data_IF_760312835319
#
_entry.id   IF_760312835319
#
_cell.length_a   1.000
_cell.length_b   1.000
_cell.length_c   1.000
_cell.angle_alpha   90.00
_cell.angle_beta   90.00
_cell.angle_gamma   90.00
#
_symmetry.space_group_name_H-M   'P 1'
#
loop_
_entity.id
_entity.type
_entity.pdbx_description
1 polymer ?
#
# COMPACT_ATOMS: atom_id res chain seq x y z
N UNK A 1 39.06 -53.18 -1.97
CA UNK A 1 38.93 -51.66 -1.74
C UNK A 1 37.97 -51.29 -1.37
N UNK A 2 37.76 -51.29 0.22
CA UNK A 2 36.93 -50.63 1.01
C UNK A 2 36.65 -48.68 0.49
N UNK A 3 36.00 -48.42 0.11
CA UNK A 3 35.52 -46.88 -0.32
C UNK A 3 34.49 -46.52 1.30
N UNK A 4 35.28 -46.25 2.25
CA UNK A 4 35.04 -45.59 3.45
C UNK A 4 34.04 -44.66 3.16
N UNK A 5 32.82 -44.39 2.95
CA UNK A 5 32.31 -42.87 2.54
C UNK A 5 32.49 -42.22 4.19
N UNK A 6 32.76 -41.11 3.88
CA UNK A 6 32.98 -40.55 5.15
C UNK A 6 31.25 -39.96 5.47
N UNK A 7 31.56 -40.28 6.88
CA UNK A 7 30.10 -39.39 7.09
C UNK A 7 29.97 -37.88 6.83
N UNK A 8 28.63 -37.52 6.35
CA UNK A 8 28.55 -36.30 6.05
C UNK A 8 28.39 -35.64 6.97
N UNK A 9 29.57 -34.79 6.47
CA UNK A 9 29.77 -33.38 7.95
C UNK A 9 28.54 -32.60 7.97
N UNK A 10 28.05 -32.64 9.05
CA UNK A 10 26.27 -32.01 9.12
C UNK A 10 26.53 -30.28 9.64
N UNK A 11 26.52 -29.90 8.17
CA UNK A 11 26.91 -28.20 8.38
C UNK A 11 25.98 -27.33 9.46
N UNK A 12 26.61 -26.91 10.36
CA UNK A 12 25.99 -26.29 11.68
C UNK A 12 25.57 -24.79 11.21
N UNK A 13 24.90 -24.15 11.65
CA UNK A 13 24.55 -22.77 10.72
C UNK A 13 24.98 -22.33 12.45
N UNK A 14 25.54 -21.36 12.46
CA UNK A 14 25.66 -20.43 13.72
C UNK A 14 24.63 -19.19 13.83
N UNK A 15 23.61 -18.79 14.24
CA UNK A 15 23.16 -17.35 13.87
C UNK A 15 23.20 -16.59 15.39
N UNK A 16 22.83 -15.78 15.42
CA UNK A 16 23.34 -14.78 16.47
C UNK A 16 21.48 -14.86 17.33
N UNK A 17 21.52 -15.17 18.52
CA UNK A 17 20.54 -14.97 19.51
C UNK A 17 18.97 -14.21 19.18
N UNK A 18 18.88 -12.84 18.75
CA UNK A 18 18.66 -12.07 18.45
C UNK A 18 17.90 -12.16 16.91
N UNK A 19 18.71 -12.26 16.23
CA UNK A 19 18.03 -12.91 14.68
C UNK A 19 17.02 -13.94 14.71
N UNK A 20 17.37 -15.20 15.72
CA UNK A 20 16.57 -16.60 16.10
C UNK A 20 15.52 -15.62 16.52
N UNK A 21 15.33 -14.90 17.36
CA UNK A 21 14.10 -14.15 18.28
C UNK A 21 13.44 -13.87 17.24
N UNK A 22 14.07 -12.73 16.49
CA UNK A 22 13.33 -11.91 15.20
C UNK A 22 12.25 -12.70 14.48
N UNK A 23 13.17 -13.85 13.77
CA UNK A 23 12.76 -14.66 12.98
C UNK A 23 10.99 -15.16 13.21
N UNK A 24 11.24 -15.55 14.82
CA UNK A 24 9.99 -16.68 15.31
C UNK A 24 9.09 -15.06 15.70
N UNK A 25 9.29 -14.05 15.98
CA UNK A 25 8.21 -12.67 16.32
C UNK A 25 7.88 -12.28 14.96
N UNK A 26 8.84 -12.50 13.53
CA UNK A 26 7.98 -11.78 12.49
C UNK A 26 7.05 -13.19 11.57
N UNK A 27 7.12 -14.62 12.10
CA UNK A 27 6.79 -15.76 11.64
C UNK A 27 5.25 -15.26 12.09
N UNK A 28 4.48 -15.56 12.58
CA UNK A 28 2.97 -14.87 12.94
C UNK A 28 2.44 -14.18 11.65
N UNK A 29 2.96 -12.87 11.48
CA UNK A 29 2.61 -11.71 10.87
C UNK A 29 2.08 -12.17 9.38
N UNK A 30 3.10 -12.58 8.65
CA UNK A 30 2.83 -12.93 7.33
C UNK A 30 1.08 -13.47 6.74
N UNK A 31 1.13 -14.56 7.80
CA UNK A 31 -0.24 -15.48 7.92
C UNK A 31 -1.07 -15.04 8.50
N UNK A 32 -0.96 -13.73 9.35
CA UNK A 32 -2.05 -13.45 10.00
C UNK A 32 -2.78 -11.89 9.29
N UNK A 33 -1.66 -11.20 8.27
CA UNK A 33 -2.01 -10.52 7.40
C UNK A 33 -2.81 -10.94 6.27
N UNK A 34 -2.52 -12.03 5.53
CA UNK A 34 -2.84 -12.98 4.29
C UNK A 34 -4.01 -13.43 5.20
N UNK A 35 -4.48 -14.47 5.97
CA UNK A 35 -5.65 -14.28 6.84
C UNK A 35 -6.68 -13.34 6.58
N UNK A 36 -6.75 -11.93 7.16
CA UNK A 36 -7.23 -10.77 7.11
C UNK A 36 -7.63 -10.58 5.34
N UNK A 37 -6.86 -10.57 4.56
CA UNK A 37 -7.12 -10.43 3.21
C UNK A 37 -8.40 -11.07 3.00
N UNK A 38 -8.55 -12.67 2.98
CA UNK A 38 -9.49 -13.29 2.98
C UNK A 38 -10.92 -13.66 4.18
N UNK A 39 -10.53 -12.28 5.26
CA UNK A 39 -12.45 -12.21 5.98
C UNK A 39 -13.33 -11.68 5.30
N UNK A 40 -14.18 -12.13 5.39
CA UNK A 40 -15.26 -11.57 4.95
C UNK A 40 -15.36 -10.50 5.95
N UNK A 41 -15.70 -9.06 4.86
CA UNK A 41 -15.91 -7.58 6.19
C UNK A 41 -17.39 -7.50 5.60
N UNK A 42 -17.96 -6.65 6.49
CA UNK A 42 -19.69 -6.25 6.68
C UNK A 42 -19.27 -5.28 6.00
N UNK A 43 -20.12 -5.29 5.22
CA UNK A 43 -20.52 -3.78 4.31
C UNK A 43 -21.22 -2.57 5.51
N UNK A 44 -20.84 -1.09 5.06
CA UNK A 44 -21.02 -0.63 5.77
C UNK A 44 -22.36 0.36 5.16
N UNK A 45 -22.67 1.32 5.59
CA UNK A 45 -23.80 2.34 4.50
C UNK A 45 -23.52 3.10 4.01
N UNK A 46 -21.87 3.53 4.18
CA UNK A 46 -21.19 4.40 3.69
C UNK A 46 -20.52 4.36 1.92
N UNK A 47 -21.03 5.36 1.19
CA UNK A 47 -21.04 4.51 -0.54
C UNK A 47 -19.51 5.27 -0.69
N UNK A 48 -18.83 3.99 -1.26
CA UNK A 48 -17.53 4.67 -2.18
C UNK A 48 -17.51 5.91 -2.81
N UNK A 49 -17.40 6.87 -3.37
CA UNK A 49 -17.39 8.18 -4.03
C UNK A 49 -16.12 7.84 -4.47
N UNK A 50 -15.71 7.35 -6.06
CA UNK A 50 -14.78 6.92 -7.02
C UNK A 50 -13.59 7.69 -7.07
N UNK A 51 -13.82 9.04 -6.93
CA UNK A 51 -12.14 9.91 -6.94
C UNK A 51 -12.14 10.50 -5.76
N UNK A 52 -12.95 10.64 -4.85
CA UNK A 52 -12.35 11.00 -3.65
C UNK A 52 -11.87 9.98 -3.06
N UNK A 53 -12.66 8.32 -2.78
CA UNK A 53 -12.30 7.57 -2.12
C UNK A 53 -10.60 7.09 -2.92
N UNK A 54 -10.53 7.36 -4.52
CA UNK A 54 -9.09 6.88 -4.79
C UNK A 54 -7.88 7.62 -4.44
N UNK A 55 -8.32 8.94 -3.91
CA UNK A 55 -6.98 10.30 -3.44
C UNK A 55 -7.46 9.50 -2.18
N UNK A 56 -8.20 9.23 -1.67
CA UNK A 56 -7.91 8.97 0.10
C UNK A 56 -7.07 7.73 0.45
N UNK A 57 -7.17 7.03 -0.28
CA UNK A 57 -6.99 5.17 -0.23
C UNK A 57 -5.30 5.58 -0.55
N UNK A 58 -5.43 6.33 -2.34
CA UNK A 58 -3.56 6.17 -2.33
C UNK A 58 -2.78 7.44 -1.47
N UNK A 59 -3.68 7.87 -0.62
CA UNK A 59 -2.76 8.78 0.11
C UNK A 59 -2.79 7.94 1.23
N UNK A 60 -2.94 6.57 2.11
CA UNK A 60 -2.90 6.33 2.96
C UNK A 60 -1.65 5.04 2.57
N UNK A 61 -2.29 4.32 1.24
CA UNK A 61 -0.83 3.70 0.97
C UNK A 61 0.73 4.08 0.59
N UNK A 62 0.43 5.36 0.07
CA UNK A 62 1.94 6.28 0.46
C UNK A 62 2.51 6.84 1.93
N UNK A 63 1.46 6.97 2.88
CA UNK A 63 1.71 6.93 4.14
C UNK A 63 2.24 5.56 4.21
N UNK A 64 1.75 4.57 4.11
CA UNK A 64 1.94 3.12 4.86
C UNK A 64 3.53 3.01 3.97
N UNK A 65 3.50 3.13 3.06
CA UNK A 65 4.93 2.92 2.08
C UNK A 65 5.98 3.36 2.73
N UNK A 66 5.88 4.89 2.95
CA UNK A 66 6.81 5.65 3.52
C UNK A 66 7.02 5.18 5.20
N UNK A 67 6.53 5.09 5.60
CA UNK A 67 6.65 4.25 7.31
C UNK A 67 7.25 2.83 7.32
N UNK A 68 6.68 2.13 6.10
CA UNK A 68 7.42 1.12 6.22
C UNK A 68 9.21 0.87 5.95
N UNK A 69 9.53 2.06 4.93
CA UNK A 69 11.18 2.33 4.79
C UNK A 69 11.28 2.81 5.84
N UNK A 70 10.89 3.43 7.00
CA UNK A 70 11.31 3.98 8.39
C UNK A 70 11.67 3.00 9.49
N UNK A 71 10.76 2.27 9.23
CA UNK A 71 10.64 0.87 10.19
C UNK A 71 11.52 -0.54 9.76
N UNK A 72 12.23 -0.79 8.59
CA UNK A 72 12.74 -1.42 8.66
C UNK A 72 14.42 -0.78 8.64
N UNK A 73 14.38 0.51 8.49
CA UNK A 73 16.01 0.96 8.71
C UNK A 73 16.41 1.05 10.25
N UNK A 74 14.87 1.26 11.04
CA UNK A 74 14.88 0.64 12.46
C UNK A 74 15.26 -0.41 13.24
N UNK A 75 14.61 -1.51 12.34
CA UNK A 75 14.87 -2.83 12.08
C UNK A 75 16.47 -3.43 12.51
N UNK A 76 16.88 -2.67 11.35
CA UNK A 76 18.28 -2.84 11.07
C UNK A 76 19.02 -2.71 12.07
N UNK A 77 18.97 -0.91 12.25
CA UNK A 77 19.66 -0.59 13.42
C UNK A 77 19.42 -1.42 14.70
N UNK A 78 18.46 -0.99 15.25
CA UNK A 78 18.15 -1.88 16.61
C UNK A 78 18.24 -3.07 16.73
N UNK A 79 18.10 -4.35 16.04
CA UNK A 79 18.19 -5.70 16.22
C UNK A 79 19.10 -6.44 15.41
N UNK A 80 19.55 -5.99 13.99
CA UNK A 80 20.20 -7.11 13.22
C UNK A 80 21.75 -6.65 13.00
N UNK A 81 21.98 -5.18 13.45
CA UNK A 81 22.89 -4.64 13.54
C UNK A 81 23.85 -4.44 14.85
N UNK A 82 22.51 -4.25 15.96
CA UNK A 82 22.44 -4.38 17.20
C UNK A 82 23.09 -6.00 17.89
N UNK A 83 24.39 -6.59 18.08
CA UNK A 83 24.73 -7.65 18.64
C UNK A 83 24.22 -7.79 20.17
N UNK A 84 23.54 -6.59 20.95
CA UNK A 84 23.30 -7.27 22.01
C UNK A 84 21.62 -7.06 22.43
N UNK A 85 21.10 -6.88 21.41
CA UNK A 85 19.22 -6.46 21.47
C UNK A 85 18.20 -7.82 21.95
N UNK A 86 17.93 -7.49 23.01
CA UNK A 86 17.35 -8.49 23.61
C UNK A 86 15.88 -8.58 23.23
N UNK A 87 15.37 -9.53 24.22
CA UNK A 87 14.23 -10.14 23.31
C UNK A 87 12.63 -8.53 23.49
N UNK A 88 13.23 -7.77 24.37
CA UNK A 88 12.44 -6.78 24.17
C UNK A 88 12.59 -5.80 22.96
N UNK A 89 13.65 -5.65 23.01
CA UNK A 89 14.31 -4.82 21.61
C UNK A 89 13.77 -5.35 20.67
N UNK A 90 13.74 -6.14 20.20
CA UNK A 90 13.28 -7.40 19.27
C UNK A 90 11.84 -7.29 18.87
N UNK A 91 10.91 -7.61 20.03
CA UNK A 91 9.55 -7.51 20.18
C UNK A 91 9.23 -5.96 19.81
N UNK A 92 9.97 -4.49 20.09
CA UNK A 92 9.00 -3.89 19.99
C UNK A 92 9.69 -3.31 18.29
N UNK A 93 10.78 -4.00 17.84
CA UNK A 93 11.20 -3.91 15.98
C UNK A 93 10.16 -4.22 15.52
N UNK A 94 9.85 -5.41 16.02
CA UNK A 94 8.16 -5.97 15.47
C UNK A 94 6.88 -5.64 15.20
N UNK A 95 6.93 -5.30 16.22
CA UNK A 95 5.90 -4.80 16.85
C UNK A 95 5.03 -3.37 15.86
N UNK A 96 6.50 -2.57 15.67
CA UNK A 96 6.50 -1.20 14.48
C UNK A 96 6.28 -1.60 13.24
N UNK A 97 6.82 -2.69 12.64
CA UNK A 97 6.67 -3.19 11.43
C UNK A 97 5.33 -3.98 11.23
N UNK A 98 4.58 -4.64 12.23
CA UNK A 98 3.41 -5.66 12.47
C UNK A 98 2.46 -4.15 12.39
N UNK A 99 2.66 -3.11 12.66
CA UNK A 99 1.90 -1.56 12.92
C UNK A 99 1.43 -1.11 11.45
N UNK A 100 2.67 -1.37 11.13
CA UNK A 100 2.45 -0.47 9.53
C UNK A 100 1.79 -1.95 8.46
N UNK A 101 2.22 -3.11 8.89
CA UNK A 101 1.34 -4.06 7.81
C UNK A 101 0.11 -3.96 8.06
N UNK A 102 -0.20 -3.63 9.95
CA UNK A 102 -2.05 -3.51 9.74
C UNK A 102 -2.67 -2.20 9.09
N UNK A 103 -2.09 -1.02 9.00
CA UNK A 103 -2.50 0.39 8.13
C UNK A 103 -2.71 -0.30 6.85
N UNK A 104 -2.03 -1.23 6.24
CA UNK A 104 -2.38 -1.63 4.94
C UNK A 104 -3.61 -2.68 4.87
N UNK A 105 -3.83 -3.53 6.17
CA UNK A 105 -5.04 -4.15 6.31
C UNK A 105 -6.58 -3.51 6.46
N UNK A 106 -6.49 -2.48 6.98
CA UNK A 106 -7.26 -2.05 7.77
C UNK A 106 -7.76 -0.42 6.49
N UNK A 107 -7.06 -0.17 5.68
CA UNK A 107 -7.56 0.77 4.73
C UNK A 107 -7.87 -0.46 3.66
N UNK A 108 -7.39 -1.79 3.37
CA UNK A 108 -8.27 -2.71 2.51
C UNK A 108 -9.74 -2.86 2.85
N UNK A 109 -9.59 -3.25 4.56
CA UNK A 109 -11.05 -3.63 4.65
C UNK A 109 -11.78 -2.32 5.24
N UNK A 110 -11.37 -1.40 5.13
CA UNK A 110 -12.46 -0.13 4.99
C UNK A 110 -12.81 -0.04 3.39
N UNK A 111 -11.79 0.09 2.46
CA UNK A 111 -12.37 -0.04 1.01
C UNK A 111 -13.13 -0.93 0.66
N UNK A 112 -13.61 -1.97 1.04
CA UNK A 112 -13.83 -3.22 0.93
C UNK A 112 -15.01 -2.83 1.53
N UNK A 113 -15.61 -2.16 2.79
CA UNK A 113 -16.72 -2.01 3.81
C UNK A 113 -17.53 -1.08 2.94
N UNK A 114 -17.35 -0.09 2.40
CA UNK A 114 -18.22 0.51 1.76
C UNK A 114 -19.15 0.15 0.42
N UNK A 115 -19.98 0.45 0.57
CA UNK A 115 -20.92 0.09 -0.67
C UNK A 115 -20.43 0.64 -1.92
N UNK A 116 -19.84 0.32 -3.30
CA UNK A 116 -19.91 0.83 -4.74
C UNK A 116 -20.93 0.43 -5.30
N UNK A 117 -21.71 1.75 -6.00
CA UNK A 117 -22.94 2.28 -6.83
C UNK A 117 -21.86 1.65 -8.49
N UNK A 118 -22.36 1.55 -9.46
CA UNK A 118 -22.70 0.94 -10.75
C UNK A 118 -21.16 1.71 -11.55
N UNK A 119 -21.45 3.29 -11.00
CA UNK A 119 -19.98 4.27 -11.76
C UNK A 119 -18.67 4.07 -10.73
N UNK A 120 -18.63 3.60 -9.52
CA UNK A 120 -17.55 3.50 -8.62
C UNK A 120 -17.16 1.69 -8.28
N UNK A 121 -17.89 0.92 -8.45
CA UNK A 121 -17.51 -0.18 -8.56
C UNK A 121 -16.34 -0.92 -9.13
N UNK A 122 -15.90 -0.27 -10.34
CA UNK A 122 -14.15 -0.47 -10.57
C UNK A 122 -13.41 0.02 -10.16
N UNK A 123 -13.30 1.23 -9.55
CA UNK A 123 -12.52 2.07 -8.62
C UNK A 123 -12.24 1.49 -7.34
N UNK A 124 -13.18 0.95 -6.86
CA UNK A 124 -13.51 0.20 -5.72
C UNK A 124 -12.54 -1.25 -5.86
N UNK A 125 -12.94 -1.77 -6.91
CA UNK A 125 -12.30 -2.99 -7.16
C UNK A 125 -10.60 -2.82 -7.40
N UNK A 126 -10.01 -2.05 -8.44
CA UNK A 126 -8.71 -1.70 -8.50
C UNK A 126 -7.86 -0.87 -7.35
N UNK A 127 -8.71 -0.23 -6.42
CA UNK A 127 -8.00 0.09 -5.35
C UNK A 127 -7.81 -1.58 -4.59
N UNK A 128 -8.55 -1.93 -4.13
CA UNK A 128 -8.78 -3.15 -3.66
C UNK A 128 -7.23 -4.34 -4.27
N UNK A 129 -7.07 -4.25 -5.61
CA UNK A 129 -6.34 -4.95 -6.11
C UNK A 129 -4.45 -4.25 -5.60
N UNK A 130 -4.69 -3.12 -5.49
CA UNK A 130 -3.48 -2.52 -5.26
C UNK A 130 -3.00 -2.83 -3.74
N UNK A 131 -3.67 -2.42 -2.86
CA UNK A 131 -3.66 -3.15 -1.49
C UNK A 131 -3.52 -4.39 -1.51
N UNK A 132 -4.18 -5.38 -2.34
CA UNK A 132 -3.62 -6.78 -1.87
C UNK A 132 -2.23 -7.07 -2.54
N UNK A 133 -1.69 -6.51 -3.51
CA UNK A 133 -0.66 -6.79 -4.02
C UNK A 133 0.50 -6.18 -2.92
N UNK A 134 0.57 -5.36 -2.11
CA UNK A 134 1.40 -4.82 -1.25
C UNK A 134 1.27 -5.07 -0.32
N UNK A 135 0.11 -5.86 0.63
CA UNK A 135 0.03 -6.93 1.55
C UNK A 135 0.60 -8.18 1.03
N UNK A 136 0.20 -8.79 0.09
CA UNK A 136 0.99 -10.12 -0.45
C UNK A 136 2.72 -10.13 -1.17
N UNK A 137 3.11 -8.78 -1.43
CA UNK A 137 4.13 -8.60 -1.77
C UNK A 137 5.31 -8.13 -0.37
N UNK A 138 4.88 -7.78 0.52
CA UNK A 138 5.18 -7.96 1.63
C UNK A 138 5.22 -9.10 2.69
N UNK A 139 4.24 -9.85 2.87
CA UNK A 139 3.95 -10.77 3.43
C UNK A 139 4.88 -12.25 3.04
N UNK A 140 4.97 -11.68 1.55
CA UNK A 140 6.03 -12.86 0.42
C UNK A 140 7.62 -12.42 1.17
N UNK A 141 7.87 -11.87 0.83
CA UNK A 141 9.39 -10.80 1.56
C UNK A 141 9.60 -11.15 2.90
N UNK A 142 8.63 -11.30 3.76
CA UNK A 142 8.28 -11.62 5.67
C UNK A 142 8.79 -12.95 5.33
N UNK A 143 8.04 -13.92 4.76
CA UNK A 143 8.46 -15.69 4.52
C UNK A 143 9.61 -15.94 4.29
N UNK A 144 10.39 -14.99 3.15
CA UNK A 144 11.34 -15.64 2.49
C UNK A 144 12.80 -14.92 3.83
N UNK A 145 12.10 -14.27 4.67
CA UNK A 145 13.48 -13.71 5.54
C UNK A 145 12.84 -14.49 6.38
N UNK A 146 12.04 -14.68 7.06
CA UNK A 146 11.73 -16.06 8.26
C UNK A 146 12.06 -17.39 7.88
N UNK A 147 12.41 -17.81 6.48
CA UNK A 147 13.04 -19.02 6.14
C UNK A 147 14.28 -18.86 6.30
N UNK A 148 15.30 -17.79 5.76
CA UNK A 148 16.35 -17.69 5.54
C UNK A 148 17.04 -17.60 7.22
N UNK A 149 16.16 -16.96 8.36
CA UNK A 149 16.49 -16.85 9.47
C UNK A 149 16.52 -18.37 10.13
N UNK A 150 14.96 -18.65 10.27
CA UNK A 150 14.73 -19.87 10.91
C UNK A 150 15.11 -20.92 10.03
N UNK A 151 15.45 -21.33 8.85
CA UNK A 151 16.19 -22.91 8.23
C UNK A 151 16.94 -22.31 6.94
N UNK A 152 17.92 -21.67 7.72
CA UNK A 152 19.25 -21.02 6.91
C UNK A 152 19.59 -22.24 5.72
N UNK A 153 19.65 -23.51 5.90
CA UNK A 153 19.78 -24.60 5.19
C UNK A 153 18.82 -24.25 3.72
N UNK A 154 17.59 -24.73 4.02
CA UNK A 154 16.68 -24.47 3.37
C UNK A 154 16.64 -23.46 2.40
N UNK A 155 16.99 -22.14 2.85
CA UNK A 155 17.20 -20.73 2.14
C UNK A 155 18.28 -21.31 1.16
N UNK A 156 19.44 -21.42 1.16
CA UNK A 156 20.75 -22.08 0.15
C UNK A 156 20.03 -22.86 -0.63
N UNK A 157 19.52 -23.82 -0.52
CA UNK A 157 18.87 -25.18 -1.39
C UNK A 157 18.11 -24.35 -2.18
N UNK A 158 17.08 -23.81 -1.69
CA UNK A 158 15.94 -22.82 -2.59
C UNK A 158 17.27 -21.98 -3.22
N UNK A 159 18.06 -21.39 -3.04
CA UNK A 159 18.84 -20.66 -4.67
C UNK A 159 20.40 -21.27 -5.17
N UNK A 160 19.87 -22.40 -4.77
CA UNK A 160 21.16 -23.59 -4.94
C UNK A 160 22.30 -23.09 -4.52
N UNK A 161 22.27 -22.24 -3.55
CA UNK A 161 24.13 -22.10 -3.06
C UNK A 161 24.65 -23.53 -2.27
N UNK A 162 25.80 -23.66 -2.39
CA UNK A 162 26.37 -24.41 -2.34
C UNK A 162 27.43 -24.05 -0.98
N UNK A 163 27.32 -24.22 0.57
CA UNK A 163 28.61 -23.32 1.16
C UNK A 163 29.61 -24.32 1.65
N UNK A 164 30.40 -23.26 1.12
CA UNK A 164 31.70 -23.30 0.77
C UNK A 164 32.63 -22.97 1.96
N UNK A 165 32.51 -21.53 2.56
CA UNK A 165 32.55 -20.89 3.65
C UNK A 165 31.66 -19.86 4.37
N UNK A 166 31.86 -18.56 5.24
CA UNK A 166 31.37 -17.69 5.48
C UNK A 166 30.16 -17.31 4.24
N UNK A 167 28.66 -17.13 4.68
CA UNK A 167 27.63 -16.89 3.49
C UNK A 167 26.91 -16.18 3.82
N UNK A 168 26.90 -14.92 3.12
CA UNK A 168 25.77 -13.81 3.13
C UNK A 168 24.80 -13.72 2.22
N UNK A 169 23.35 -13.76 3.10
CA UNK A 169 22.06 -14.23 2.30
C UNK A 169 21.87 -12.89 2.05
N UNK A 170 21.24 -12.26 1.45
CA UNK A 170 20.56 -11.39 1.10
C UNK A 170 18.83 -11.35 0.93
N UNK A 171 18.12 -10.70 1.49
CA UNK A 171 16.99 -10.47 1.44
C UNK A 171 16.49 -9.56 1.40
N UNK A 172 16.02 -9.03 0.22
CA UNK A 172 15.58 -7.58 -0.10
C UNK A 172 13.81 -7.32 -0.23
N UNK A 173 13.39 -6.08 0.03
CA UNK A 173 12.20 -5.77 -0.52
C UNK A 173 11.97 -5.23 -1.87
N UNK A 174 11.86 -5.84 -2.69
CA UNK A 174 11.75 -5.25 -3.79
C UNK A 174 9.83 -4.71 -4.14
N UNK A 175 9.92 -3.86 -3.85
CA UNK A 175 8.16 -3.42 -4.23
C UNK A 175 7.77 -2.76 -5.78
N UNK A 176 7.23 -3.62 -6.47
CA UNK A 176 6.94 -3.50 -7.77
C UNK A 176 5.60 -2.48 -7.71
N UNK A 177 5.07 -1.69 -8.68
CA UNK A 177 3.88 -0.98 -9.09
C UNK A 177 2.99 -2.19 -9.13
N UNK A 178 1.77 -1.64 -8.56
CA UNK A 178 0.00 -2.58 -8.26
C UNK A 178 -0.07 -2.90 -10.18
N UNK A 179 -0.19 -3.73 -11.06
CA UNK A 179 -0.80 -3.83 -11.85
C UNK A 179 -1.76 -2.88 -12.43
N UNK A 180 -2.90 -2.46 -11.26
CA UNK A 180 -3.89 -2.07 -11.27
C UNK A 180 -3.37 -0.39 -11.36
N UNK A 181 -2.31 -0.12 -11.19
CA UNK A 181 -1.85 1.40 -11.08
C UNK A 181 -2.18 2.13 -12.66
N UNK A 182 -1.75 1.27 -13.71
CA UNK A 182 -2.02 1.73 -15.08
C UNK A 182 -3.63 2.10 -15.52
N UNK A 183 -4.76 1.00 -14.52
CA UNK A 183 -6.23 1.25 -15.08
C UNK A 183 -6.66 2.56 -14.33
N UNK A 184 -5.84 2.37 -12.64
CA UNK A 184 -6.45 3.85 -12.13
C UNK A 184 -6.25 5.02 -12.35
N UNK A 185 -4.79 5.34 -13.30
CA UNK A 185 -4.29 6.42 -14.33
C UNK A 185 -5.06 6.78 -15.33
N UNK A 186 -5.58 5.84 -15.96
CA UNK A 186 -6.86 5.95 -16.77
C UNK A 186 -8.04 6.37 -16.52
N UNK A 187 -8.83 5.75 -15.85
CA UNK A 187 -9.81 5.87 -14.70
C UNK A 187 -10.00 7.50 -14.10
N UNK A 188 -8.98 7.88 -13.42
CA UNK A 188 -8.68 9.35 -12.89
C UNK A 188 -8.85 10.11 -14.01
N UNK A 189 -8.66 9.75 -15.20
CA UNK A 189 -8.64 10.54 -16.39
C UNK A 189 -9.67 10.72 -16.79
N UNK A 190 -10.46 9.55 -17.15
CA UNK A 190 -11.87 9.54 -17.34
C UNK A 190 -12.69 10.21 -16.44
N UNK A 191 -13.05 9.85 -15.19
CA UNK A 191 -13.94 10.90 -14.02
C UNK A 191 -13.32 12.11 -13.88
N UNK A 192 -11.99 12.70 -14.00
CA UNK A 192 -11.62 14.41 -14.25
C UNK A 192 -12.22 14.94 -15.20
N UNK A 193 -12.51 14.44 -16.64
CA UNK A 193 -13.03 14.67 -18.22
C UNK A 193 -14.83 15.00 -17.25
N UNK A 194 -15.28 14.00 -16.81
CA UNK A 194 -16.57 14.14 -16.73
C UNK A 194 -17.17 14.76 -15.69
N UNK A 195 -16.13 14.81 -14.59
CA UNK A 195 -16.75 16.37 -13.86
C UNK A 195 -16.21 17.79 -14.52
N UNK A 196 -15.51 17.66 -15.14
CA UNK A 196 -15.26 18.98 -16.14
C UNK A 196 -16.56 19.22 -16.99
N UNK A 197 -17.04 18.36 -17.52
CA UNK A 197 -18.34 18.47 -18.63
C UNK A 197 -19.77 18.59 -17.66
N UNK A 198 -19.15 18.20 -16.48
CA UNK A 198 -20.87 18.10 -15.64
C UNK A 198 -20.67 19.69 -14.81
N UNK A 199 -19.39 20.18 -14.49
CA UNK A 199 -19.51 21.58 -13.91
C UNK A 199 -19.63 22.49 -15.02
N UNK A 200 -19.19 22.56 -15.98
CA UNK A 200 -19.42 23.48 -17.84
C UNK A 200 -20.91 23.15 -17.88
N UNK A 201 -21.51 21.88 -17.70
CA UNK A 201 -23.18 22.12 -18.46
C UNK A 201 -23.99 22.20 -16.79
N UNK A 202 -23.59 22.21 -15.65
CA UNK A 202 -24.30 22.82 -14.56
C UNK A 202 -24.41 24.38 -14.72
N UNK A 203 -23.22 25.08 -15.27
CA UNK A 203 -23.04 26.55 -15.12
C UNK A 203 -23.61 26.93 -16.68
N UNK A 204 -24.07 26.10 -17.56
CA UNK A 204 -24.66 26.51 -18.83
C UNK A 204 -26.23 26.60 -18.26
N UNK A 205 -26.39 25.81 -17.85
CA UNK A 205 -27.97 25.54 -17.21
C UNK A 205 -28.51 26.33 -15.80
N UNK A 206 -27.38 26.81 -14.94
CA UNK A 206 -27.72 27.81 -14.28
C UNK A 206 -27.43 28.99 -14.84
N UNK A 207 -27.06 29.16 -15.94
CA UNK A 207 -27.23 31.32 -16.88
C UNK A 207 -28.42 30.61 -17.54
N UNK A 208 -28.71 29.53 -17.94
CA UNK A 208 -30.16 29.52 -18.67
C UNK A 208 -31.25 29.52 -18.10
N UNK A 209 -31.22 28.98 -16.39
CA UNK A 209 -32.27 29.05 -15.88
C UNK A 209 -32.30 30.82 -15.17
N UNK A 210 -31.18 31.30 -15.03
CA UNK A 210 -30.84 33.15 -14.82
C UNK A 210 -31.82 33.74 -16.30
N UNK A 211 -31.28 33.35 -17.48
CA UNK A 211 -32.17 34.10 -18.67
C UNK A 211 -33.79 33.67 -18.53
N UNK A 212 -33.94 32.54 -18.31
CA UNK A 212 -35.06 31.86 -18.27
C UNK A 212 -35.96 32.48 -17.36
N UNK A 213 -35.67 32.88 -16.16
CA UNK A 213 -36.01 34.01 -15.09
C UNK A 213 -36.08 35.34 -15.04
N UNK A 214 -35.23 35.70 -15.97
CA UNK A 214 -35.31 37.75 -16.44
C UNK A 214 -36.69 37.03 -17.69
N UNK A 215 -36.53 36.59 -18.29
CA UNK A 215 -37.74 36.47 -19.62
C UNK A 215 -39.42 36.52 -19.01
N UNK A 216 -39.26 35.59 -17.55
CA UNK A 216 -40.50 36.07 -16.64
C UNK A 216 -40.65 37.20 -15.59
N UNK A 217 -40.27 37.93 -15.91
CA UNK A 217 -40.17 38.95 -14.99
C UNK A 217 -39.45 40.28 -15.50
N UNK A 218 -40.25 40.61 -16.58
CA UNK A 218 -40.35 41.52 -17.59
C UNK A 218 -41.15 43.10 -17.07
N UNK A 219 -40.51 43.44 -15.66
CA UNK A 219 -40.84 44.86 -15.42
C UNK A 219 -39.72 45.99 -15.20
N UNK A 220 -39.81 46.75 -15.45
CA UNK A 220 -38.27 47.86 -15.34
C UNK A 220 -38.30 48.13 -14.00
N UNK A 221 -37.10 47.54 -13.32
CA UNK A 221 -36.92 48.15 -12.12
C UNK A 221 -35.14 47.75 -11.84
N UNK A 222 -34.48 48.81 -11.34
CA UNK A 222 -33.35 49.30 -11.13
C UNK A 222 -32.87 48.50 -10.01
N UNK A 223 -31.85 48.07 -10.13
CA UNK A 223 -30.42 47.59 -8.87
C UNK A 223 -30.67 45.78 -8.56
N UNK A 224 -29.87 45.32 -9.37
CA UNK A 224 -29.41 44.30 -8.20
C UNK A 224 -27.85 43.91 -8.38
N UNK A 225 -26.91 44.86 -8.02
CA UNK A 225 -25.39 44.32 -7.54
C UNK A 225 -24.67 43.33 -6.94
N UNK A 226 -24.17 42.38 -6.97
CA UNK A 226 -23.36 41.84 -6.30
C UNK A 226 -23.22 40.11 -6.33
N UNK A 227 -22.51 39.75 -6.52
CA UNK A 227 -22.02 37.96 -6.76
C UNK A 227 -20.83 37.51 -7.57
N UNK A 228 -19.36 37.80 -7.38
CA UNK A 228 -18.62 37.61 -7.73
C UNK A 228 -17.63 36.45 -6.50
N UNK A 229 -17.90 35.00 -6.72
CA UNK A 229 -16.71 34.38 -6.65
C UNK A 229 -16.45 33.18 -7.26
N UNK A 230 -15.18 33.91 -7.66
CA UNK A 230 -14.22 32.71 -8.68
C UNK A 230 -13.56 32.13 -7.28
N UNK A 231 -14.33 30.54 -7.28
CA UNK A 231 -13.37 29.54 -7.18
C UNK A 231 -12.36 29.17 -8.21
N UNK A 232 -11.14 29.33 -7.91
CA UNK A 232 -9.86 28.99 -8.54
C UNK A 232 -9.37 27.36 -7.92
N UNK A 233 -9.85 26.29 -8.07
CA UNK A 233 -9.35 25.12 -8.10
C UNK A 233 -8.03 24.64 -9.07
N UNK A 234 -7.20 25.55 -8.24
CA UNK A 234 -5.62 25.34 -8.91
C UNK A 234 -5.19 23.48 -8.94
N UNK A 235 -5.37 22.93 -9.46
CA UNK A 235 -4.71 21.15 -9.17
C UNK A 235 -3.59 21.97 -9.56
N UNK A 236 -2.47 21.85 -8.53
CA UNK A 236 -0.88 22.07 -8.72
C UNK A 236 -0.26 20.28 -8.97
N UNK A 237 -0.46 20.08 -10.04
CA UNK A 237 0.13 18.99 -10.38
C UNK A 237 1.37 18.76 -10.23
N UNK A 238 1.80 17.95 -9.29
CA UNK A 238 2.43 17.13 -8.84
C UNK A 238 3.25 16.65 -9.81
N UNK A 239 4.34 16.77 -10.58
CA UNK A 239 5.11 16.12 -11.86
C UNK A 239 6.45 15.18 -11.07
N UNK A 240 6.08 14.23 -10.70
CA UNK A 240 7.04 13.44 -10.49
C UNK A 240 7.49 12.64 -11.79
N UNK A 241 8.32 13.18 -12.33
CA UNK A 241 9.18 13.49 -13.25
C UNK A 241 10.98 13.00 -13.26
N UNK A 242 11.39 12.05 -12.73
CA UNK A 242 13.17 11.99 -13.20
C UNK A 242 13.44 12.80 -13.98
N UNK A 243 14.87 13.74 -13.49
CA UNK A 243 16.21 13.79 -14.25
C UNK A 243 17.14 13.36 -13.69
N UNK A 244 17.68 12.23 -14.44
CA UNK A 244 18.99 11.30 -14.31
C UNK A 244 19.93 11.84 -14.86
N UNK A 245 20.86 12.75 -13.94
CA UNK A 245 22.35 12.52 -15.19
C UNK A 245 23.43 11.76 -15.22
#
# INVERSE_FOLDING_TARGET
MNSTKQPGLETIYLLAPQIVALGRALKPLSKAARDALRHTVPQTDQPFVALDDLVRHMGVIEHALSALGSRLDGLMAEVIQNGEADALVVGRSVGRLEQVLWEFVDGYHDAKACQAGPESVEAQALILGVYRHHIESICTWLDELVTTVLSPKKALDLRGIKPSSDITLNVSLNMTDPPEMSEIGSLVKSLLAQAEEAAEAAQVAQVAQTFAGMAREAKPGIFSTIGAMAFGLGVSGAIFGKKHD
#
